data_IF_999160128169
#
_entry.id   IF_999160128169
#
_cell.length_a   1.000
_cell.length_b   1.000
_cell.length_c   1.000
_cell.angle_alpha   90.00
_cell.angle_beta   90.00
_cell.angle_gamma   90.00
#
_symmetry.space_group_name_H-M   'P 1'
#
loop_
_entity.id
_entity.type
_entity.pdbx_description
1 polymer ?
#
# COMPACT_ATOMS: atom_id res chain seq x y z
N UNK A 1 -1.15 -6.25 21.18
CA UNK A 1 -1.49 -6.27 19.62
C UNK A 1 -3.19 -5.97 19.18
N UNK A 2 -3.92 -6.52 19.58
CA UNK A 2 -5.36 -6.66 20.16
C UNK A 2 -5.98 -4.96 19.55
N UNK A 3 -5.45 -4.13 20.79
CA UNK A 3 -5.48 -3.00 20.93
C UNK A 3 -5.29 -2.01 20.06
N UNK A 4 -3.91 -2.28 19.26
CA UNK A 4 -3.49 -1.67 18.62
C UNK A 4 -4.14 -2.08 16.92
N UNK A 5 -4.25 -2.95 16.71
CA UNK A 5 -4.89 -3.31 15.86
C UNK A 5 -6.69 -2.38 15.61
N UNK A 6 -7.21 -2.25 16.49
CA UNK A 6 -8.54 -1.64 16.77
C UNK A 6 -8.41 -0.35 16.73
N UNK A 7 -7.48 0.45 17.02
CA UNK A 7 -7.04 1.96 16.79
C UNK A 7 -6.83 2.09 15.49
N UNK A 8 -5.76 1.53 14.72
CA UNK A 8 -5.01 1.35 13.71
C UNK A 8 -6.80 1.17 12.77
N UNK A 9 -7.26 0.30 12.58
CA UNK A 9 -8.86 -0.01 12.23
C UNK A 9 -10.03 1.28 11.95
N UNK A 10 -10.11 1.78 13.17
CA UNK A 10 -10.52 3.24 13.55
C UNK A 10 -10.17 4.23 12.96
N UNK A 11 -8.85 4.90 13.12
CA UNK A 11 -8.27 5.57 11.69
C UNK A 11 -8.34 5.29 10.59
N UNK A 12 -7.82 4.00 9.75
CA UNK A 12 -7.97 3.91 8.29
C UNK A 12 -9.89 3.94 8.61
N UNK A 13 -11.17 3.75 8.69
CA UNK A 13 -12.21 3.75 8.83
C UNK A 13 -12.85 5.19 8.18
N UNK A 14 -11.86 5.60 9.40
CA UNK A 14 -12.25 7.35 9.23
C UNK A 14 -11.80 7.87 7.89
N UNK A 15 -10.93 7.17 7.20
CA UNK A 15 -10.15 8.09 6.12
C UNK A 15 -8.76 8.70 6.30
N UNK A 16 -8.40 8.15 7.31
CA UNK A 16 -7.12 8.46 8.34
C UNK A 16 -5.80 7.66 7.67
N UNK A 17 -4.56 8.11 7.91
CA UNK A 17 -3.34 7.81 7.63
C UNK A 17 -2.86 7.63 8.76
N UNK A 18 -2.23 6.30 8.80
CA UNK A 18 -1.17 5.64 9.83
C UNK A 18 0.00 5.57 9.58
N UNK A 19 1.00 5.76 10.88
CA UNK A 19 2.43 4.87 11.12
C UNK A 19 2.27 3.59 11.20
N UNK A 20 2.93 2.37 10.43
CA UNK A 20 2.93 1.11 11.17
C UNK A 20 3.80 0.38 11.05
N UNK A 21 4.63 -0.56 11.73
CA UNK A 21 5.40 -1.42 11.69
C UNK A 21 4.95 -2.75 10.47
N UNK A 22 6.18 -3.16 9.76
CA UNK A 22 5.89 -4.25 8.75
C UNK A 22 6.82 -5.34 9.25
N UNK A 23 6.96 -6.48 8.43
CA UNK A 23 7.83 -7.61 8.54
C UNK A 23 9.90 -6.70 7.23
N UNK A 24 8.77 -5.83 7.01
CA UNK A 24 10.12 -5.02 6.22
C UNK A 24 10.56 -3.95 7.03
N UNK A 25 10.05 -2.60 6.68
CA UNK A 25 10.23 -1.13 7.53
C UNK A 25 9.32 -0.76 7.67
N UNK A 26 9.63 0.07 8.46
CA UNK A 26 8.18 1.19 8.89
C UNK A 26 6.73 1.87 7.44
N UNK A 27 6.03 1.53 7.61
CA UNK A 27 5.22 2.00 6.58
C UNK A 27 4.13 3.19 7.05
N UNK A 28 3.99 4.13 5.75
CA UNK A 28 2.92 4.98 5.87
C UNK A 28 1.87 4.34 5.20
N UNK A 29 0.62 4.12 5.64
CA UNK A 29 -0.59 3.52 5.13
C UNK A 29 -1.62 4.46 5.18
N UNK A 30 -2.65 4.10 4.39
CA UNK A 30 -4.26 3.82 4.27
C UNK A 30 -4.92 2.88 3.58
N UNK A 31 -6.26 3.17 3.70
CA UNK A 31 -7.14 2.41 3.04
C UNK A 31 -6.83 2.64 1.09
N UNK A 32 -6.74 1.66 0.77
CA UNK A 32 -6.32 1.60 -0.84
C UNK A 32 -7.03 2.01 -1.82
N UNK A 33 -8.70 2.04 -0.99
CA UNK A 33 -10.03 2.04 -1.80
C UNK A 33 -9.90 3.88 -1.22
N UNK A 34 -9.64 4.17 -0.94
CA UNK A 34 -9.98 6.00 -0.74
C UNK A 34 -8.53 6.98 -0.91
N UNK A 35 -9.45 7.40 -2.64
CA UNK A 35 -8.08 7.99 -3.51
C UNK A 35 -7.94 9.36 -2.43
N UNK A 36 -9.00 10.14 -1.98
CA UNK A 36 -8.45 11.27 -0.50
C UNK A 36 -6.92 10.54 0.34
N UNK A 37 -7.31 9.70 0.99
CA UNK A 37 -6.65 9.35 1.73
C UNK A 37 -5.12 9.10 1.11
N UNK A 38 -5.18 8.32 0.14
CA UNK A 38 -4.20 7.93 -1.33
C UNK A 38 -3.81 9.39 -1.36
N UNK A 39 -4.46 10.48 -1.87
CA UNK A 39 -3.28 11.71 -1.96
C UNK A 39 -2.55 12.36 -0.86
N UNK A 40 -3.61 11.81 0.31
CA UNK A 40 -2.60 12.43 1.59
C UNK A 40 -1.26 12.13 1.71
N UNK A 41 -1.28 10.54 1.66
CA UNK A 41 0.40 10.03 1.24
C UNK A 41 1.18 10.35 0.93
N UNK A 42 0.71 11.04 -0.55
CA UNK A 42 1.80 11.74 -1.74
C UNK A 42 2.36 13.34 -1.31
N UNK A 43 1.34 13.62 -0.38
CA UNK A 43 1.75 14.91 0.09
C UNK A 43 2.27 15.34 1.06
N UNK A 44 2.39 13.55 2.34
CA UNK A 44 3.49 13.83 3.10
C UNK A 44 4.83 13.17 2.49
N UNK A 45 4.56 12.30 1.71
CA UNK A 45 5.83 11.77 1.08
C UNK A 45 6.59 13.24 0.36
N UNK A 46 6.28 14.36 -0.23
CA UNK A 46 6.83 14.94 -1.21
C UNK A 46 6.85 14.09 -2.61
N UNK A 47 5.84 13.08 -3.10
CA UNK A 47 5.43 12.14 -3.55
C UNK A 47 5.19 12.23 -4.83
N UNK A 48 5.46 12.89 -6.00
CA UNK A 48 4.70 12.73 -7.87
C UNK A 48 3.78 11.42 -7.95
N UNK A 49 2.42 11.81 -7.88
CA UNK A 49 1.36 11.28 -8.21
C UNK A 49 2.03 9.84 -9.24
N UNK A 50 2.67 10.12 -10.30
CA UNK A 50 2.92 8.94 -11.32
C UNK A 50 3.41 7.52 -10.68
N UNK A 51 4.09 7.85 -9.52
CA UNK A 51 4.53 6.32 -9.00
C UNK A 51 3.78 5.63 -8.66
N UNK A 52 3.30 4.23 -8.64
CA UNK A 52 2.61 3.81 -8.20
C UNK A 52 2.73 3.24 -6.69
N UNK A 53 1.85 3.13 -5.64
CA UNK A 53 2.14 2.46 -4.25
C UNK A 53 1.86 1.25 -4.57
N UNK A 54 3.13 0.83 -3.43
CA UNK A 54 2.96 -0.62 -3.07
C UNK A 54 1.44 -1.13 -1.91
N UNK A 55 1.19 -1.70 -2.47
CA UNK A 55 -0.44 -2.43 -1.55
C UNK A 55 -0.04 -3.90 -0.49
N UNK A 56 -0.93 -4.23 0.82
CA UNK A 56 -0.75 -4.64 1.30
C UNK A 56 -2.11 -5.89 1.42
N UNK A 57 -2.35 -7.03 1.07
CA UNK A 57 -3.15 -7.94 0.82
C UNK A 57 -3.06 -9.01 2.07
N UNK A 58 -4.21 -9.36 2.25
CA UNK A 58 -4.39 -10.69 3.90
C UNK A 58 -4.02 -11.91 2.94
N UNK A 59 -4.29 -11.83 1.55
CA UNK A 59 -4.32 -13.46 0.66
C UNK A 59 -4.58 -13.25 -0.59
N UNK A 60 -4.85 -14.18 -1.52
CA UNK A 60 -5.11 -14.66 -2.67
C UNK A 60 -6.39 -14.00 -3.52
N UNK A 61 -6.92 -14.41 -2.09
CA UNK A 61 -8.53 -14.38 -2.60
C UNK A 61 -8.84 -12.58 -2.13
N UNK A 62 -8.23 -11.63 -1.51
CA UNK A 62 -8.47 -10.33 -1.48
C UNK A 62 -7.51 -9.94 -2.73
N UNK A 63 -6.52 -10.01 -3.68
CA UNK A 63 -5.75 -10.07 -4.69
C UNK A 63 -6.56 -10.12 -5.74
N UNK A 64 -7.60 -11.40 -5.72
CA UNK A 64 -8.10 -11.45 -7.28
C UNK A 64 -9.72 -10.69 -6.88
N UNK A 65 -10.11 -10.00 -5.98
CA UNK A 65 -11.03 -8.56 -5.79
C UNK A 65 -10.58 -7.50 -6.77
N UNK A 66 -9.29 -7.52 -6.60
CA UNK A 66 -8.64 -6.19 -7.19
C UNK A 66 -7.77 -6.31 -8.31
N UNK A 67 -7.84 -7.34 -8.59
CA UNK A 67 -6.91 -7.67 -10.15
C UNK A 67 -7.80 -8.63 -10.91
N UNK A 68 -7.85 -8.35 -12.30
CA UNK A 68 -8.81 -8.76 -13.20
C UNK A 68 -8.53 -10.12 -13.51
N UNK A 69 -6.97 -10.15 -13.78
CA UNK A 69 -6.44 -11.80 -13.61
C UNK A 69 -4.91 -11.80 -13.00
N UNK A 70 -5.19 -12.74 -12.22
CA UNK A 70 -3.85 -13.10 -11.75
C UNK A 70 -3.15 -14.39 -12.36
N UNK A 71 -1.92 -13.88 -13.02
CA UNK A 71 -1.11 -14.54 -13.14
C UNK A 71 -0.66 -15.92 -12.72
N UNK A 72 -0.87 -17.31 -13.17
CA UNK A 72 -0.41 -18.56 -12.68
C UNK A 72 0.82 -18.37 -12.25
N UNK A 73 2.08 -17.91 -12.76
CA UNK A 73 3.21 -17.89 -12.32
C UNK A 73 3.11 -16.80 -10.76
N UNK A 74 2.25 -15.73 -10.71
CA UNK A 74 2.18 -14.90 -9.61
C UNK A 74 1.93 -15.75 -8.48
N UNK A 75 0.44 -16.98 -8.48
CA UNK A 75 0.11 -17.85 -7.29
C UNK A 75 1.52 -19.21 -7.32
N UNK A 76 1.82 -19.53 -8.12
CA UNK A 76 3.00 -19.96 -7.81
C UNK A 76 4.02 -19.46 -6.78
N UNK A 77 4.74 -18.12 -7.10
CA UNK A 77 5.49 -17.52 -6.21
C UNK A 77 5.49 -17.47 -4.92
N UNK A 78 4.07 -16.86 -4.56
CA UNK A 78 3.44 -16.36 -3.66
C UNK A 78 3.46 -17.55 -3.22
N UNK A 79 2.89 -19.26 -3.20
CA UNK A 79 2.95 -20.54 -2.36
C UNK A 79 4.40 -20.89 -2.12
N UNK A 80 5.48 -20.59 -2.62
CA UNK A 80 6.86 -20.76 -2.68
C UNK A 80 7.40 -19.80 -1.83
N UNK A 81 7.33 -18.57 -1.24
CA UNK A 81 7.81 -17.62 -1.06
C UNK A 81 8.00 -17.74 0.00
N UNK A 82 9.32 -17.53 0.69
CA UNK A 82 9.51 -17.11 2.24
C UNK A 82 10.31 -16.06 2.77
N UNK A 83 10.07 -15.02 1.89
CA UNK A 83 10.94 -13.40 2.00
C UNK A 83 9.84 -12.62 1.55
N UNK A 84 9.91 -11.11 2.04
CA UNK A 84 9.04 -10.11 1.67
C UNK A 84 9.13 -10.14 0.30
N UNK A 85 8.22 -10.47 -0.46
CA UNK A 85 8.44 -10.01 -1.80
C UNK A 85 6.64 -9.63 -2.23
N UNK A 86 6.90 -8.74 -3.06
CA UNK A 86 5.86 -7.91 -4.02
C UNK A 86 6.01 -8.11 -5.49
N UNK A 87 4.66 -8.61 -5.73
CA UNK A 87 4.21 -8.77 -7.33
C UNK A 87 3.53 -7.62 -7.39
N UNK A 88 4.23 -7.49 -8.25
CA UNK A 88 3.38 -6.28 -9.85
C UNK A 88 2.43 -7.32 -10.90
N UNK A 89 1.61 -6.74 -10.63
CA UNK A 89 -0.22 -7.54 -11.31
C UNK A 89 -0.59 -6.82 -12.18
N UNK A 90 -0.79 -7.29 -13.24
CA UNK A 90 -1.35 -6.25 -14.31
C UNK A 90 -2.97 -6.68 -14.19
N UNK A 91 -3.36 -5.45 -14.57
CA UNK A 91 -5.48 -5.33 -14.89
C UNK A 91 -5.66 -5.25 -13.84
N UNK A 92 -5.15 -3.53 -12.72
CA UNK A 92 -6.11 -3.30 -11.56
C UNK A 92 -7.10 -3.08 -12.33
N UNK A 93 -8.23 -3.37 -10.79
CA UNK A 93 -9.88 -2.62 -11.04
C UNK A 93 -9.65 -1.60 -9.77
N UNK A 94 -9.78 -0.75 -11.01
CA UNK A 94 -9.98 0.80 -9.88
C UNK A 94 -10.81 1.87 -10.26
N UNK A 95 -11.62 2.32 -10.06
CA UNK A 95 -12.24 3.82 -8.97
C UNK A 95 -12.10 4.41 -10.28
N UNK A 96 -13.37 5.30 -11.02
CA UNK A 96 -13.21 6.61 -12.06
C UNK A 96 -12.03 6.90 -11.59
N UNK A 97 -11.01 7.52 -12.73
CA UNK A 97 -10.39 8.85 -12.94
C UNK A 97 -10.87 10.13 -12.73
N UNK A 98 -11.33 10.98 -11.87
CA UNK A 98 -11.70 12.74 -12.26
C UNK A 98 -11.38 12.72 -14.19
N UNK A 99 -12.12 13.58 -14.32
CA UNK A 99 -11.87 13.84 -15.85
C UNK A 99 -10.92 14.93 -15.20
N UNK A 100 -9.33 15.16 -16.70
CA UNK A 100 -8.83 16.86 -16.40
C UNK A 100 -9.51 17.65 -16.58
N UNK A 101 -9.15 18.54 -15.50
CA UNK A 101 -10.02 20.06 -15.24
C UNK A 101 -9.95 20.38 -16.54
N UNK A 102 -11.55 20.67 -16.50
CA UNK A 102 -11.51 21.99 -17.66
C UNK A 102 -11.42 23.16 -17.19
N UNK A 103 -11.70 23.67 -18.77
CA UNK A 103 -10.86 25.35 -18.65
C UNK A 103 -11.61 25.94 -17.42
N UNK A 104 -12.26 26.20 -16.67
CA UNK A 104 -12.98 26.68 -15.79
C UNK A 104 -12.19 26.89 -14.47
N UNK A 105 -10.70 26.10 -14.11
CA UNK A 105 -10.15 25.99 -13.07
C UNK A 105 -10.91 25.84 -11.67
N UNK A 106 -12.27 24.78 -11.96
CA UNK A 106 -12.76 24.62 -10.32
C UNK A 106 -12.12 23.11 -10.14
N UNK A 107 -11.50 23.11 -8.85
CA UNK A 107 -11.01 21.45 -7.72
C UNK A 107 -12.04 20.66 -8.07
N UNK A 108 -12.44 19.85 -8.89
CA UNK A 108 -13.33 18.51 -8.37
C UNK A 108 -12.91 18.24 -7.47
N UNK A 109 -13.77 17.46 -7.05
CA UNK A 109 -13.52 17.24 -5.40
C UNK A 109 -13.17 15.17 -6.51
N UNK A 110 -12.81 14.78 -5.35
CA UNK A 110 -12.39 13.52 -5.40
C UNK A 110 -13.16 12.56 -5.33
N UNK A 111 -13.17 11.27 -6.38
CA UNK A 111 -14.49 10.39 -6.49
C UNK A 111 -14.62 9.83 -4.75
N UNK A 112 -15.83 9.84 -4.43
CA UNK A 112 -16.11 8.97 -3.16
C UNK A 112 -15.61 7.41 -3.17
N UNK A 113 -15.10 6.74 -2.01
CA UNK A 113 -14.36 5.69 -1.83
C UNK A 113 -15.29 4.84 -2.41
N UNK A 114 -14.58 3.86 -3.17
CA UNK A 114 -15.23 2.41 -3.57
C UNK A 114 -14.76 1.16 -2.82
N UNK A 115 -15.37 0.48 -2.09
CA UNK A 115 -14.88 -1.03 -1.26
C UNK A 115 -14.28 -1.51 -2.33
N UNK A 116 -15.02 -2.03 -3.68
CA UNK A 116 -14.93 -3.00 -4.91
C UNK A 116 -13.89 -2.52 -5.77
N UNK A 117 -13.32 -1.48 -5.73
CA UNK A 117 -12.43 -0.89 -6.66
C UNK A 117 -10.97 -0.19 -5.93
N UNK A 118 -9.80 -0.41 -6.16
CA UNK A 118 -8.68 0.90 -5.85
C UNK A 118 -8.49 1.93 -6.31
N UNK A 119 -8.41 2.81 -5.41
CA UNK A 119 -8.18 4.23 -5.46
C UNK A 119 -7.31 4.35 -7.16
N UNK A 120 -7.74 5.24 -8.27
CA UNK A 120 -7.24 5.33 -9.00
C UNK A 120 -5.78 6.04 -9.13
N UNK A 121 -5.30 6.47 -7.79
CA UNK A 121 -4.21 7.19 -8.02
C UNK A 121 -3.43 5.71 -7.04
N UNK A 122 -3.83 4.56 -6.66
CA UNK A 122 -2.77 3.72 -6.17
C UNK A 122 -1.92 3.02 -7.38
N UNK A 123 -3.05 3.09 -8.52
CA UNK A 123 -2.34 2.12 -9.76
C UNK A 123 -1.54 3.20 -10.82
N UNK A 124 -0.40 2.48 -10.88
CA UNK A 124 0.25 3.16 -12.44
C UNK A 124 -0.39 3.17 -13.21
N UNK A 125 -0.33 4.12 -14.50
CA UNK A 125 -0.30 4.71 -15.78
C UNK A 125 -0.56 3.72 -16.71
N UNK A 126 0.11 2.42 -16.60
CA UNK A 126 -0.01 0.69 -17.65
C UNK A 126 -1.40 0.27 -17.14
N UNK A 127 -1.52 0.31 -16.09
CA UNK A 127 -2.77 -0.19 -15.42
C UNK A 127 -2.24 -1.08 -14.47
N UNK A 128 -0.96 -1.25 -13.89
CA UNK A 128 -0.24 -2.21 -13.14
C UNK A 128 -0.35 -2.13 -11.49
N UNK A 129 -0.17 -2.90 -10.69
CA UNK A 129 -0.49 -2.79 -9.51
C UNK A 129 0.89 -3.19 -9.09
N UNK A 130 0.88 -2.93 -7.74
CA UNK A 130 2.48 -3.57 -7.03
C UNK A 130 1.52 -4.14 -5.82
N UNK A 131 1.11 -5.31 -5.36
CA UNK A 131 0.75 -5.94 -4.31
C UNK A 131 1.90 -7.23 -3.32
N UNK A 132 1.37 -6.87 -2.03
CA UNK A 132 2.45 -8.11 -1.23
C UNK A 132 1.60 -8.75 -0.42
N UNK A 133 1.65 -9.88 -0.27
CA UNK A 133 0.92 -10.58 1.31
C UNK A 133 2.28 -10.18 2.49
N UNK A 134 2.04 -9.50 3.61
CA UNK A 134 2.63 -9.63 4.62
C UNK A 134 2.89 -11.00 5.62
N UNK A 135 4.47 -10.97 5.99
CA UNK A 135 4.68 -11.99 7.01
C UNK A 135 3.96 -11.81 8.29
N UNK A 136 4.22 -10.28 8.98
CA UNK A 136 4.21 -10.09 9.68
C UNK A 136 2.58 -10.15 10.55
N UNK A 137 2.30 -11.36 11.40
CA UNK A 137 1.10 -11.04 12.32
C UNK A 137 -0.11 -9.95 12.31
N UNK A 138 0.76 -8.83 13.22
CA UNK A 138 -0.08 -7.81 12.93
C UNK A 138 -0.38 -7.09 11.79
N UNK A 139 0.37 -7.08 10.47
CA UNK A 139 0.13 -6.85 9.24
C UNK A 139 -1.05 -7.70 8.67
N UNK A 140 -1.24 -8.62 8.93
CA UNK A 140 -1.78 -9.81 8.18
C UNK A 140 -3.50 -9.75 8.85
N UNK A 141 -3.65 -10.05 10.18
CA UNK A 141 -4.30 -9.30 11.12
C UNK A 141 -5.47 -7.84 10.79
N UNK A 142 -4.09 -6.98 10.54
CA UNK A 142 -4.92 -5.72 10.22
C UNK A 142 -5.68 -5.81 8.71
N UNK A 143 -4.63 -5.77 8.20
CA UNK A 143 -5.22 -5.81 6.56
C UNK A 143 -6.85 -7.12 6.42
N UNK A 144 -6.88 -8.19 6.67
CA UNK A 144 -7.70 -8.59 7.31
C UNK A 144 -8.92 -8.31 7.64
N UNK A 145 -8.93 -7.61 8.73
CA UNK A 145 -10.17 -7.31 9.51
C UNK A 145 -10.45 -5.80 9.01
N UNK A 146 -9.57 -5.15 8.02
CA UNK A 146 -9.85 -3.79 7.00
C UNK A 146 -11.10 -4.39 5.98
N UNK A 147 -10.78 -5.61 5.23
CA UNK A 147 -11.37 -6.04 4.35
C UNK A 147 -10.69 -5.76 2.89
N UNK A 148 -10.27 -4.63 3.30
CA UNK A 148 -9.62 -4.10 1.89
C UNK A 148 -8.12 -3.79 2.04
N UNK A 149 -7.11 -3.49 0.49
CA UNK A 149 -6.35 -3.55 0.36
C UNK A 149 -5.13 -2.29 1.18
N UNK A 150 -4.56 -2.35 1.56
CA UNK A 150 -4.34 -1.58 2.49
C UNK A 150 -2.51 -0.50 1.87
N UNK A 151 -2.17 0.49 1.83
CA UNK A 151 -1.52 0.98 0.89
C UNK A 151 -0.25 0.55 1.81
N UNK A 152 0.78 0.53 1.85
CA UNK A 152 2.24 0.69 2.62
C UNK A 152 3.28 0.97 1.86
N UNK A 153 3.72 2.46 2.05
CA UNK A 153 4.54 2.88 1.51
C UNK A 153 6.17 3.20 2.34
N UNK A 154 7.27 3.21 2.26
CA UNK A 154 8.48 3.74 3.37
C UNK A 154 8.01 4.59 4.65
N UNK A 155 8.60 4.71 5.89
CA UNK A 155 8.12 6.28 6.09
C UNK A 155 8.85 7.04 6.40
N UNK A 156 9.42 7.41 4.55
CA UNK A 156 10.88 8.37 4.63
C UNK A 156 9.95 9.24 3.47
N UNK A 157 10.87 10.53 3.52
CA UNK A 157 10.37 11.73 2.47
C UNK A 157 11.01 11.33 0.93
N UNK A 158 10.62 11.20 -0.34
CA UNK A 158 10.40 10.69 -1.28
C UNK A 158 11.91 10.84 -1.74
N UNK A 159 13.40 10.13 -2.16
CA UNK A 159 14.88 10.47 -2.46
C UNK A 159 15.58 10.32 -1.14
N UNK A 160 15.09 10.30 0.30
CA UNK A 160 15.87 10.39 1.60
C UNK A 160 15.89 8.50 1.66
N UNK A 161 16.97 8.22 2.72
CA UNK A 161 17.33 6.96 3.21
C UNK A 161 15.94 6.43 4.06
N UNK A 162 15.69 4.77 3.69
CA UNK A 162 14.10 4.47 4.34
C UNK A 162 15.04 4.41 5.84
N UNK A 163 13.74 4.73 6.55
CA UNK A 163 14.26 4.34 8.06
C UNK A 163 13.93 3.02 8.67
N UNK A 164 15.28 1.87 9.39
CA UNK A 164 15.09 0.88 9.63
C UNK A 164 14.11 0.74 11.19
N UNK A 165 14.40 2.21 11.44
CA UNK A 165 13.45 1.74 13.25
C UNK A 165 12.73 2.97 13.20
N UNK A 166 11.75 3.11 14.43
CA UNK A 166 10.67 4.32 14.47
C UNK A 166 11.77 5.17 15.51
N UNK A 167 12.72 4.94 15.94
CA UNK A 167 13.53 6.16 16.19
C UNK A 167 14.25 6.67 15.05
N UNK A 168 14.43 6.49 13.87
CA UNK A 168 14.96 6.97 12.50
C UNK A 168 13.85 7.61 11.73
N UNK A 169 12.87 7.69 12.32
CA UNK A 169 11.73 7.97 11.26
C UNK A 169 11.79 9.52 11.91
N UNK A 170 11.54 10.61 10.78
CA UNK A 170 11.50 11.95 10.74
C UNK A 170 10.40 12.45 11.28
N UNK A 171 10.96 13.59 12.25
CA UNK A 171 9.19 14.16 13.11
C UNK A 171 8.49 14.49 12.10
N UNK A 172 8.80 15.23 11.20
CA UNK A 172 7.80 15.42 9.89
C UNK A 172 6.99 14.88 9.90
N UNK A 173 7.45 13.34 9.45
CA UNK A 173 6.37 12.21 8.68
C UNK A 173 5.49 11.57 10.10
N UNK A 174 6.29 11.48 11.36
CA UNK A 174 5.30 11.02 12.51
C UNK A 174 4.08 12.35 13.00
N UNK A 175 4.93 13.45 12.79
CA UNK A 175 3.58 13.96 13.04
C UNK A 175 2.32 14.44 11.71
N UNK A 176 2.61 14.29 10.48
CA UNK A 176 1.34 14.25 9.40
C UNK A 176 1.03 13.31 9.49
N UNK A 177 0.96 12.00 10.45
CA UNK A 177 -0.28 11.40 10.12
C UNK A 177 -1.25 11.31 11.18
N UNK A 178 -2.48 10.48 11.21
CA UNK A 178 -3.61 10.78 12.03
C UNK A 178 -3.36 9.58 13.24
N UNK A 179 -2.76 8.19 13.03
CA UNK A 179 -1.86 7.42 14.18
C UNK A 179 -0.99 6.54 13.89
N UNK A 180 0.07 6.37 15.21
CA UNK A 180 0.85 5.82 15.19
C UNK A 180 0.86 4.17 15.83
N UNK A 181 0.95 3.35 15.29
CA UNK A 181 1.19 2.37 15.99
C UNK A 181 2.46 2.06 17.00
N UNK A 182 2.20 1.34 18.15
CA UNK A 182 2.62 1.10 19.07
C UNK A 182 4.27 0.60 18.60
N UNK A 183 5.11 1.33 18.91
CA UNK A 183 6.76 0.63 18.28
C UNK A 183 6.98 -0.23 19.25
N UNK A 184 6.54 -0.91 19.99
CA UNK A 184 6.83 -2.51 20.24
C UNK A 184 6.93 -3.60 19.74
N UNK A 185 6.04 -3.22 18.30
CA UNK A 185 5.13 -4.38 17.77
C UNK A 185 6.38 -4.00 16.90
N UNK A 186 7.33 -3.29 16.26
CA UNK A 186 8.67 -3.37 14.98
C UNK A 186 9.57 -4.77 15.44
N UNK A 187 8.70 -5.55 16.25
CA UNK A 187 10.00 -7.11 16.38
C UNK A 187 9.69 -7.74 15.14
N UNK A 188 10.79 -7.99 14.72
CA UNK A 188 10.53 -8.87 13.28
C UNK A 188 10.31 -8.05 12.39
N UNK A 189 10.79 -6.96 12.13
CA UNK A 189 10.81 -6.45 10.73
C UNK A 189 12.58 -6.37 10.44
N UNK A 190 12.90 -6.77 9.16
CA UNK A 190 14.06 -7.01 8.69
C UNK A 190 14.77 -6.01 8.66
N UNK A 191 14.03 -4.49 8.26
CA UNK A 191 14.77 -3.25 7.97
C UNK A 191 15.40 -2.98 6.89
N UNK A 192 14.94 -4.20 5.94
CA UNK A 192 15.08 -4.10 3.91
C UNK A 192 13.82 -4.04 3.62
N UNK A 193 13.68 -3.66 2.23
CA UNK A 193 12.96 -3.81 1.59
C UNK A 193 12.25 -4.68 0.87
N UNK A 194 11.30 -5.17 0.90
CA UNK A 194 10.79 -6.57 0.10
C UNK A 194 11.59 -6.44 -1.56
N UNK A 195 11.85 -7.70 -2.46
CA UNK A 195 12.04 -7.96 -3.45
C UNK A 195 10.75 -7.28 -4.06
N UNK A 196 10.77 -7.31 -5.34
CA UNK A 196 9.81 -6.46 -6.64
C UNK A 196 10.22 -6.95 -7.81
N UNK A 197 9.09 -8.28 -7.92
CA UNK A 197 8.74 -8.89 -9.63
C UNK A 197 7.73 -8.46 -10.12
N UNK A 198 7.54 -8.11 -11.25
CA UNK A 198 6.26 -7.95 -12.22
C UNK A 198 6.59 -9.04 -13.06
N UNK A 199 5.47 -9.59 -13.27
CA UNK A 199 5.07 -10.96 -13.76
C UNK A 199 3.76 -10.44 -14.50
N UNK A 200 3.37 -10.73 -16.02
CA UNK A 200 2.62 -11.08 -16.87
C UNK A 200 1.98 -12.03 -17.30
N UNK A 201 1.04 -12.18 -18.18
CA UNK A 201 -0.20 -12.98 -17.66
C UNK A 201 0.40 -14.05 -19.21
N UNK A 202 1.20 -13.43 -20.26
CA UNK A 202 2.26 -14.56 -20.73
C UNK A 202 3.42 -14.92 -20.61
N UNK A 203 3.44 -15.34 -18.82
CA UNK A 203 4.71 -15.93 -18.33
C UNK A 203 5.79 -15.06 -18.20
N UNK A 204 6.09 -13.95 -18.47
CA UNK A 204 6.96 -13.25 -18.20
C UNK A 204 7.32 -12.71 -17.02
N UNK A 205 8.48 -12.81 -16.49
CA UNK A 205 8.90 -12.25 -15.40
C UNK A 205 10.09 -11.16 -15.52
N UNK A 206 9.36 -10.16 -14.62
CA UNK A 206 11.04 -8.82 -14.51
C UNK A 206 11.39 -8.38 -12.96
N UNK A 207 12.23 -8.63 -12.97
CA UNK A 207 12.82 -7.97 -11.39
C UNK A 207 13.25 -6.83 -11.70
N UNK A 208 12.43 -5.95 -10.43
CA UNK A 208 12.39 -4.85 -10.75
C UNK A 208 13.83 -4.79 -9.84
N UNK A 209 13.46 -5.29 -8.20
CA UNK A 209 14.36 -5.26 -6.90
C UNK A 209 14.60 -6.44 -6.74
N UNK A 210 15.64 -6.45 -6.05
CA UNK A 210 16.25 -8.27 -5.66
C UNK A 210 15.85 -7.64 -3.90
#
# INVERSE_FOLDING_TARGET
MQQAIQQALETLRAGGVILYPTDTVWGIGCDATNPEAVARIYEIKRREDSKSLVLLASDMDMIARYVKEIPEMAIQLVEVNDKPMTIIYPGAVTGLRPAASDASGETRSLPKPDRNALAFNTVAEDGTVGVRIPMMDFCQQLVHKLGRPLVSTSANISGEPTPKRYADIPEEIRSAVDHIVDPSLERGSTGQSSSIIKVGLDYSIEIIRK
#
